data_IF_901588039874
#
_entry.id   IF_901588039874
#
_cell.length_a   1.000
_cell.length_b   1.000
_cell.length_c   1.000
_cell.angle_alpha   90.00
_cell.angle_beta   90.00
_cell.angle_gamma   90.00
#
_symmetry.space_group_name_H-M   'P 1'
#
loop_
_entity.id
_entity.type
_entity.pdbx_description
1 polymer ?
#
# COMPACT_ATOMS: atom_id res chain seq x y z
N UNK A 1 15.59 12.74 25.68
CA UNK A 1 15.90 13.69 24.94
C UNK A 1 17.05 12.80 23.90
N UNK A 2 16.72 13.19 22.83
CA UNK A 2 17.51 13.07 21.64
C UNK A 2 16.76 13.69 20.34
N UNK A 3 16.52 15.19 20.64
CA UNK A 3 15.88 15.81 19.61
C UNK A 3 17.06 16.50 18.71
N UNK A 4 17.63 15.30 17.72
CA UNK A 4 18.11 16.37 16.32
C UNK A 4 17.43 17.32 16.29
N UNK A 5 18.16 18.40 16.15
CA UNK A 5 17.47 19.75 15.24
C UNK A 5 18.14 19.85 14.26
N UNK A 6 17.01 19.36 13.23
CA UNK A 6 16.62 19.30 11.84
C UNK A 6 17.67 20.71 11.15
N UNK A 7 18.87 20.52 10.26
CA UNK A 7 18.92 22.31 9.78
C UNK A 7 18.21 22.59 8.81
N UNK A 8 17.22 23.79 8.80
CA UNK A 8 16.02 24.26 7.94
C UNK A 8 16.92 24.80 6.71
N UNK A 9 18.31 24.80 6.27
CA UNK A 9 18.63 25.12 4.79
C UNK A 9 18.98 23.55 3.88
N UNK A 10 18.64 22.51 3.95
CA UNK A 10 18.78 21.67 3.40
C UNK A 10 17.72 21.23 2.20
N UNK A 11 17.34 21.89 1.45
CA UNK A 11 16.47 21.83 0.72
C UNK A 11 17.09 20.14 -0.48
N UNK A 12 16.43 19.58 -0.14
CA UNK A 12 16.43 18.13 -0.83
C UNK A 12 15.72 18.28 -2.05
N UNK A 13 16.60 17.32 -2.87
CA UNK A 13 16.00 17.55 -3.92
C UNK A 13 14.65 16.47 -4.30
N UNK A 14 13.11 17.16 -4.44
CA UNK A 14 12.47 16.21 -5.17
C UNK A 14 12.77 14.78 -5.65
N UNK A 15 11.54 14.32 -5.37
CA UNK A 15 11.36 13.14 -5.95
C UNK A 15 10.62 13.41 -7.29
N UNK A 16 11.22 12.72 -8.63
CA UNK A 16 10.98 12.79 -9.94
C UNK A 16 10.27 11.53 -10.32
N UNK A 17 8.98 11.70 -10.98
CA UNK A 17 8.27 10.47 -11.00
C UNK A 17 9.13 9.52 -12.43
N UNK A 18 9.36 8.11 -12.05
CA UNK A 18 10.38 7.06 -12.86
C UNK A 18 11.89 7.41 -12.33
N UNK A 19 12.05 7.82 -11.96
CA UNK A 19 13.55 8.15 -11.18
C UNK A 19 13.93 6.55 -10.41
N UNK A 20 14.91 6.30 -10.19
CA UNK A 20 15.56 5.46 -9.48
C UNK A 20 15.95 5.93 -8.25
N UNK A 21 15.88 5.22 -7.39
CA UNK A 21 16.55 5.57 -5.63
C UNK A 21 16.10 4.70 -4.89
N UNK A 22 17.00 4.23 -3.77
CA UNK A 22 17.11 3.56 -2.67
C UNK A 22 15.90 4.00 -1.59
N UNK A 23 15.31 2.90 -1.04
CA UNK A 23 14.37 3.78 0.31
C UNK A 23 14.89 4.25 1.09
N UNK A 24 16.30 4.35 1.96
CA UNK A 24 16.65 5.85 2.86
C UNK A 24 15.96 7.10 2.07
N UNK A 25 16.63 7.16 0.42
CA UNK A 25 16.99 8.44 -0.03
C UNK A 25 15.31 8.68 -0.03
N UNK A 26 14.74 7.60 -0.69
CA UNK A 26 13.04 7.79 -0.70
C UNK A 26 12.19 8.53 0.56
N UNK A 27 12.44 7.71 1.16
CA UNK A 27 11.93 8.24 2.75
C UNK A 27 12.14 9.21 3.15
N UNK A 28 13.57 9.98 3.32
CA UNK A 28 13.75 11.04 3.40
C UNK A 28 13.17 12.09 2.74
N UNK A 29 13.59 12.36 1.38
CA UNK A 29 12.88 12.79 0.09
C UNK A 29 11.22 13.16 0.26
N UNK A 30 10.65 12.24 0.53
CA UNK A 30 9.34 12.21 0.81
C UNK A 30 8.99 13.03 1.82
N UNK A 31 9.15 12.30 3.15
CA UNK A 31 9.17 13.71 4.44
C UNK A 31 9.40 14.90 3.91
N UNK A 32 10.19 15.22 3.37
CA UNK A 32 10.33 17.02 3.02
C UNK A 32 9.48 17.66 1.58
N UNK A 33 8.73 16.21 1.28
CA UNK A 33 7.83 17.27 0.26
C UNK A 33 6.75 17.88 1.04
N UNK A 34 6.03 18.89 0.17
CA UNK A 34 5.12 19.44 0.72
C UNK A 34 3.93 18.75 1.05
N UNK A 35 2.76 19.27 2.38
CA UNK A 35 2.55 18.08 3.13
C UNK A 35 1.05 17.98 2.14
N UNK A 36 0.75 17.01 1.86
CA UNK A 36 -0.38 16.06 0.89
C UNK A 36 0.28 15.71 -0.14
N UNK A 37 1.73 15.75 -0.43
CA UNK A 37 2.30 15.28 -1.50
C UNK A 37 2.44 13.10 -1.28
N UNK A 38 1.34 12.94 -2.46
CA UNK A 38 1.59 11.26 -2.07
C UNK A 38 3.16 10.70 -3.72
N UNK A 39 3.72 10.29 -2.74
CA UNK A 39 4.44 9.00 -3.50
C UNK A 39 4.75 8.10 -3.21
N UNK A 40 5.31 7.06 -4.09
CA UNK A 40 5.50 5.59 -3.73
C UNK A 40 6.73 5.17 -4.09
N UNK A 41 7.23 4.63 -3.58
CA UNK A 41 8.74 3.66 -3.82
C UNK A 41 8.17 1.88 -4.93
N UNK A 42 8.25 1.88 -5.98
CA UNK A 42 7.56 0.71 -6.80
C UNK A 42 8.86 0.14 -7.10
N UNK A 43 9.69 -1.16 -6.67
CA UNK A 43 10.58 -1.97 -7.32
C UNK A 43 12.17 -0.78 -7.51
N UNK A 44 12.31 0.18 -6.49
CA UNK A 44 13.36 1.29 -6.19
C UNK A 44 13.01 2.08 -7.32
N UNK A 45 11.64 2.10 -7.88
CA UNK A 45 10.96 3.46 -8.70
C UNK A 45 9.95 4.42 -7.84
N UNK A 46 10.52 5.40 -8.34
CA UNK A 46 9.35 6.69 -7.78
C UNK A 46 7.85 7.30 -8.31
N UNK A 47 6.56 6.67 -7.89
CA UNK A 47 5.69 6.57 -8.56
C UNK A 47 5.18 7.65 -7.70
N UNK A 48 4.44 9.10 -9.03
CA UNK A 48 3.89 10.03 -8.24
C UNK A 48 2.39 9.52 -9.18
N UNK A 49 1.29 8.85 -8.01
CA UNK A 49 0.08 8.66 -8.54
C UNK A 49 -0.96 10.08 -8.83
N UNK A 50 -1.81 9.61 -10.44
CA UNK A 50 -2.52 10.96 -10.60
C UNK A 50 -3.50 11.18 -9.62
N UNK A 51 -3.98 12.39 -9.77
CA UNK A 51 -5.35 13.04 -9.23
C UNK A 51 -6.32 11.58 -8.86
N UNK A 52 -7.29 11.43 -7.83
CA UNK A 52 -8.51 10.51 -7.90
C UNK A 52 -9.62 11.34 -8.93
N UNK A 53 -10.81 10.39 -9.39
CA UNK A 53 -11.35 10.45 -9.97
C UNK A 53 -12.65 10.33 -8.59
N UNK A 54 -13.88 10.77 -9.14
CA UNK A 54 -14.93 10.52 -8.68
C UNK A 54 -15.39 8.91 -8.19
N UNK A 55 -15.30 8.14 -9.80
CA UNK A 55 -15.52 6.85 -9.39
C UNK A 55 -14.19 5.99 -8.77
N UNK A 56 -13.41 6.70 -8.76
CA UNK A 56 -12.25 5.92 -7.93
C UNK A 56 -12.93 6.37 -6.22
N UNK A 57 -13.06 7.46 -6.23
CA UNK A 57 -13.35 7.94 -4.32
C UNK A 57 -14.62 7.17 -3.92
N UNK A 58 -15.32 6.84 -4.67
CA UNK A 58 -16.63 5.68 -4.68
C UNK A 58 -16.33 4.59 -4.45
N UNK A 59 -15.54 3.81 -5.18
CA UNK A 59 -14.62 2.43 -5.30
C UNK A 59 -14.35 2.77 -3.87
N UNK A 60 -13.14 3.22 -3.95
CA UNK A 60 -12.58 3.48 -2.47
C UNK A 60 -13.18 3.74 -0.97
N UNK A 61 -14.28 4.29 -1.08
CA UNK A 61 -15.14 4.48 -0.31
C UNK A 61 -16.00 3.23 0.69
N UNK A 62 -16.15 2.35 -1.05
CA UNK A 62 -17.21 1.08 -0.56
C UNK A 62 -15.84 0.14 0.12
N UNK A 63 -15.05 -0.16 -0.21
CA UNK A 63 -13.58 -0.76 -0.38
C UNK A 63 -13.60 -0.63 1.24
N UNK A 64 -12.96 0.87 1.64
CA UNK A 64 -13.02 0.86 3.30
C UNK A 64 -14.41 1.20 4.21
N UNK A 65 -15.54 0.93 3.62
CA UNK A 65 -16.46 0.79 4.62
C UNK A 65 -16.61 -1.00 4.67
N UNK A 66 -16.21 -1.66 3.71
CA UNK A 66 -16.10 -3.16 3.91
C UNK A 66 -15.29 -3.35 5.03
N UNK A 67 -13.82 -3.10 4.65
CA UNK A 67 -13.05 -3.59 5.76
C UNK A 67 -12.89 -3.11 7.18
N UNK A 68 -13.71 -1.91 7.20
CA UNK A 68 -13.80 -0.76 8.80
C UNK A 68 -15.05 -1.82 9.35
N UNK A 69 -16.67 -2.30 8.63
CA UNK A 69 -17.01 -3.21 8.78
C UNK A 69 -17.02 -4.20 8.94
N UNK A 70 -15.80 -5.11 8.93
CA UNK A 70 -14.92 -6.19 8.87
C UNK A 70 -14.26 -6.69 10.05
N UNK A 71 -13.39 -5.21 10.71
CA UNK A 71 -12.59 -5.16 11.46
C UNK A 71 -13.77 -4.79 12.64
N UNK A 72 -14.80 -4.22 12.48
CA UNK A 72 -16.06 -4.05 13.85
C UNK A 72 -16.46 -5.36 14.30
N UNK A 73 -16.51 -6.34 13.47
CA UNK A 73 -16.80 -7.63 13.98
C UNK A 73 -15.81 -8.51 14.35
N UNK A 74 -14.09 -7.94 13.94
CA UNK A 74 -13.51 -9.05 14.50
C UNK A 74 -11.97 -8.15 15.41
N UNK A 75 -12.81 -8.31 16.52
CA UNK A 75 -11.74 -8.12 17.74
C UNK A 75 -10.68 -8.34 17.72
N UNK A 76 -9.62 -7.20 17.89
CA UNK A 76 -8.28 -7.02 17.96
C UNK A 76 -7.46 -6.87 16.32
N UNK A 77 -8.27 -7.20 15.41
CA UNK A 77 -7.99 -6.28 13.79
C UNK A 77 -7.53 -4.94 13.62
N UNK A 78 -6.49 -4.83 13.19
CA UNK A 78 -6.64 -2.96 12.65
C UNK A 78 -6.90 -3.44 11.25
N UNK A 79 -7.42 -2.10 10.83
CA UNK A 79 -7.71 -1.52 9.46
C UNK A 79 -6.84 -0.16 9.22
N UNK A 80 -6.72 -0.02 7.94
CA UNK A 80 -6.09 1.63 7.55
C UNK A 80 -5.92 1.74 5.91
N UNK A 81 -5.76 2.83 5.70
CA UNK A 81 -6.11 3.60 3.94
C UNK A 81 -4.89 4.30 4.37
N UNK A 82 -4.14 4.59 2.48
CA UNK A 82 -3.55 5.33 1.93
C UNK A 82 -2.06 5.69 3.37
N UNK A 83 -1.93 4.89 4.05
CA UNK A 83 -0.73 4.49 5.14
C UNK A 83 0.60 4.02 4.36
N UNK A 84 1.92 4.75 4.73
CA UNK A 84 2.77 4.39 3.87
C UNK A 84 3.51 3.26 4.74
N UNK A 85 3.49 2.04 4.24
CA UNK A 85 4.14 0.79 4.23
C UNK A 85 4.97 0.11 3.71
N UNK A 86 6.02 0.34 4.35
CA UNK A 86 7.22 -0.17 4.16
C UNK A 86 7.30 -1.70 4.17
N UNK A 87 7.50 -2.05 2.81
CA UNK A 87 7.42 -3.83 2.13
C UNK A 87 8.65 -4.36 1.74
N UNK A 88 9.87 -3.62 2.10
CA UNK A 88 11.36 -4.08 1.95
C UNK A 88 12.18 -2.38 1.21
N UNK A 89 13.54 -3.47 0.98
CA UNK A 89 14.49 -2.38 0.75
C UNK A 89 14.23 -1.86 -0.75
N UNK A 90 13.78 -1.96 -1.46
CA UNK A 90 12.89 -1.13 -2.94
C UNK A 90 11.54 -0.70 -2.99
N UNK A 91 10.64 -1.12 -1.42
CA UNK A 91 9.33 -0.73 -1.66
C UNK A 91 8.51 0.05 -0.80
N UNK A 92 8.05 1.27 -0.46
CA UNK A 92 7.16 1.97 0.38
C UNK A 92 6.23 2.74 -0.42
N UNK A 93 5.31 2.27 -0.05
CA UNK A 93 3.51 2.02 -0.71
C UNK A 93 2.72 2.64 -0.08
N UNK A 94 1.83 3.03 -0.70
CA UNK A 94 -0.25 3.80 -0.15
C UNK A 94 -1.17 2.76 -0.43
N UNK A 95 -1.08 1.57 0.26
CA UNK A 95 -2.21 1.58 -1.05
C UNK A 95 -3.28 1.92 -0.34
N UNK A 96 -4.50 1.57 -1.17
CA UNK A 96 -5.81 2.12 -0.94
C UNK A 96 -6.52 1.45 0.38
N UNK A 97 -6.41 0.60 0.49
CA UNK A 97 -6.78 0.01 2.01
C UNK A 97 -6.40 -1.32 2.36
N UNK A 98 -5.88 -1.75 3.55
CA UNK A 98 -5.19 -3.37 4.16
C UNK A 98 -5.76 -3.09 5.55
N UNK A 99 -5.69 -4.43 5.76
CA UNK A 99 -5.92 -5.17 6.97
C UNK A 99 -4.73 -5.89 7.71
N UNK A 100 -4.22 -5.82 8.84
CA UNK A 100 -3.48 -6.41 9.50
C UNK A 100 -3.86 -7.21 11.06
N UNK A 101 -2.89 -8.20 11.37
CA UNK A 101 -3.04 -8.78 12.54
C UNK A 101 -2.53 -8.18 13.70
N UNK A 102 -2.58 -8.07 15.03
CA UNK A 102 -1.86 -8.10 15.74
C UNK A 102 -0.67 -8.96 16.05
N UNK A 103 0.67 -8.04 16.47
CA UNK A 103 1.57 -9.42 16.50
C UNK A 103 1.27 -10.72 17.68
N UNK A 104 0.70 -10.62 18.46
CA UNK A 104 0.09 -11.52 19.06
C UNK A 104 -1.07 -12.45 18.96
N UNK A 105 -1.58 -12.27 17.88
CA UNK A 105 -2.12 -12.94 16.91
C UNK A 105 -1.76 -13.64 15.75
N UNK A 106 0.14 -13.28 15.43
CA UNK A 106 1.13 -13.88 14.29
C UNK A 106 1.09 -13.22 13.29
N UNK A 107 0.95 -11.38 13.37
CA UNK A 107 0.53 -10.94 12.46
C UNK A 107 2.10 -10.02 12.25
N UNK A 108 2.07 -10.23 10.67
CA UNK A 108 3.71 -9.71 10.45
C UNK A 108 3.83 -8.21 10.14
N UNK A 109 2.87 -7.08 9.97
CA UNK A 109 3.35 -6.28 10.06
C UNK A 109 3.18 -5.37 11.58
N UNK A 110 3.96 -4.36 11.34
CA UNK A 110 4.91 -3.32 12.66
C UNK A 110 4.58 -1.69 12.51
N UNK A 111 4.34 -0.79 13.43
CA UNK A 111 4.38 0.31 13.39
C UNK A 111 5.56 0.80 13.62
N UNK A 112 6.84 1.37 12.99
CA UNK A 112 8.10 2.30 13.55
C UNK A 112 7.86 3.59 12.97
N UNK A 113 8.73 4.60 13.55
CA UNK A 113 8.66 5.62 13.39
C UNK A 113 7.06 6.36 13.05
N UNK A 114 6.28 6.02 13.15
CA UNK A 114 4.54 6.06 12.58
C UNK A 114 4.00 5.51 11.30
N UNK A 115 5.28 4.80 10.54
CA UNK A 115 4.84 4.09 9.50
C UNK A 115 4.62 2.64 9.27
N UNK A 116 3.87 2.13 8.56
CA UNK A 116 3.94 0.81 8.46
C UNK A 116 4.93 -0.21 7.88
N UNK A 117 5.47 -0.89 8.99
CA UNK A 117 6.79 -2.41 8.42
C UNK A 117 6.34 -3.61 7.69
N UNK A 118 6.67 -4.33 7.40
CA UNK A 118 6.24 -5.71 6.51
C UNK A 118 5.05 -5.42 5.91
N UNK A 119 4.69 -7.02 5.76
CA UNK A 119 3.44 -7.49 4.84
C UNK A 119 1.97 -7.13 5.74
N UNK A 120 1.00 -6.48 5.34
CA UNK A 120 -0.42 -6.76 6.01
C UNK A 120 -1.09 -8.07 5.38
N UNK A 121 -1.93 -8.43 6.23
CA UNK A 121 -2.87 -9.77 6.32
C UNK A 121 -3.54 -9.62 4.54
N UNK A 122 -4.28 -8.48 4.52
CA UNK A 122 -4.49 -8.15 3.29
C UNK A 122 -4.31 -6.81 2.55
N UNK A 123 -4.21 -6.58 1.46
CA UNK A 123 -4.12 -5.27 0.90
C UNK A 123 -5.34 -5.32 -0.55
N UNK A 124 -6.19 -4.38 -0.27
CA UNK A 124 -6.73 -3.77 -1.55
C UNK A 124 -6.50 -2.66 -2.44
N UNK A 125 -6.11 -2.55 -3.74
CA UNK A 125 -6.41 -1.10 -4.65
C UNK A 125 -7.31 -0.79 -5.45
N UNK A 126 -7.85 0.04 -5.59
CA UNK A 126 -8.80 0.47 -6.59
C UNK A 126 -8.08 1.03 -7.63
N UNK A 127 -8.33 0.40 -8.65
CA UNK A 127 -7.50 0.65 -10.02
C UNK A 127 -8.47 0.97 -11.69
N UNK A 128 -8.47 2.23 -11.49
CA UNK A 128 -8.70 2.51 -12.66
C UNK A 128 -7.47 2.71 -13.92
N UNK A 129 -6.80 3.81 -13.82
CA UNK A 129 -5.51 4.57 -14.36
C UNK A 129 -4.65 3.08 -14.10
N UNK A 130 -4.30 3.49 -12.81
CA UNK A 130 -3.54 2.70 -11.99
C UNK A 130 -2.87 0.74 -12.43
N UNK A 131 -3.56 0.42 -13.15
CA UNK A 131 -4.12 -0.49 -13.38
C UNK A 131 -3.05 -1.57 -13.85
N UNK A 132 -2.18 -0.99 -14.71
CA UNK A 132 -0.57 -1.68 -15.20
C UNK A 132 0.31 -2.08 -13.86
N UNK A 133 0.53 -0.87 -13.00
CA UNK A 133 1.37 -0.58 -11.48
C UNK A 133 0.71 -1.92 -10.56
N UNK A 134 -0.70 -1.64 -10.72
CA UNK A 134 -1.61 -2.66 -9.33
C UNK A 134 -1.15 -4.27 -9.75
N UNK A 135 -1.49 -4.46 -10.92
CA UNK A 135 -1.60 -5.65 -11.44
C UNK A 135 0.24 -6.25 -12.05
N UNK A 136 0.92 -5.50 -11.84
CA UNK A 136 2.38 -5.34 -12.07
C UNK A 136 3.00 -4.97 -11.30
N UNK A 137 4.11 -4.08 -11.31
CA UNK A 137 4.99 -3.73 -9.81
C UNK A 137 4.54 -3.92 -8.84
N UNK A 138 3.60 -3.45 -8.02
CA UNK A 138 2.90 -3.18 -7.16
C UNK A 138 2.27 -5.08 -6.44
N UNK A 139 2.09 -5.78 -7.45
CA UNK A 139 1.76 -7.42 -6.96
C UNK A 139 3.17 -7.67 -6.90
N UNK A 140 3.96 -7.58 -7.97
CA UNK A 140 5.65 -8.23 -7.22
C UNK A 140 6.25 -7.72 -6.17
N UNK A 141 5.53 -6.51 -5.18
CA UNK A 141 6.28 -6.28 -4.42
C UNK A 141 5.37 -6.82 -2.80
N UNK A 142 3.76 -6.79 -3.41
CA UNK A 142 3.30 -7.44 -2.30
C UNK A 142 3.55 -8.95 -2.60
N UNK A 143 4.01 -9.54 -3.24
CA UNK A 143 4.21 -11.19 -3.62
C UNK A 143 5.73 -11.56 -2.57
N UNK A 144 6.40 -10.53 -3.24
CA UNK A 144 7.83 -10.45 -2.42
C UNK A 144 7.92 -9.89 -1.41
N UNK A 145 6.93 -9.30 -0.27
CA UNK A 145 7.09 -9.19 0.88
C UNK A 145 6.34 -9.91 1.55
N UNK A 146 5.59 -10.80 1.14
CA UNK A 146 4.52 -12.08 1.12
C UNK A 146 3.30 -11.66 1.93
N UNK A 147 2.86 -10.53 1.73
CA UNK A 147 1.29 -10.30 1.56
C UNK A 147 0.50 -11.09 1.26
N UNK A 148 -0.18 -12.02 2.44
CA UNK A 148 -1.25 -13.45 1.97
C UNK A 148 -2.23 -12.86 0.78
N UNK A 149 -3.12 -11.77 0.90
CA UNK A 149 -4.11 -11.91 0.48
C UNK A 149 -4.00 -10.33 -0.28
N UNK A 150 -4.28 -10.47 -2.24
CA UNK A 150 -4.47 -8.87 -2.53
C UNK A 150 -5.15 -9.06 -3.23
N UNK A 151 -6.06 -7.95 -3.29
CA UNK A 151 -7.26 -7.69 -4.07
C UNK A 151 -7.07 -6.23 -4.97
N UNK A 152 -7.12 -6.40 -6.05
CA UNK A 152 -7.65 -5.13 -7.09
C UNK A 152 -9.16 -4.93 -7.58
N UNK A 153 -9.65 -4.33 -7.31
CA UNK A 153 -11.47 -3.57 -7.56
C UNK A 153 -10.82 -2.49 -8.58
N UNK A 154 -10.80 -3.31 -10.29
CA UNK A 154 -10.85 -2.36 -11.19
C UNK A 154 -11.82 -2.13 -11.73
N UNK A 155 -11.69 -0.83 -11.90
CA UNK A 155 -12.81 0.56 -12.66
C UNK A 155 -13.41 0.04 -14.18
N UNK A 156 -12.33 -0.09 -14.80
CA UNK A 156 -12.69 0.16 -16.36
C UNK A 156 -11.49 -1.12 -17.24
N UNK A 157 -11.71 -2.13 -17.39
CA UNK A 157 -13.40 -2.56 -17.37
C UNK A 157 -13.58 -3.33 -15.87
N UNK A 158 -14.80 -3.24 -15.28
CA UNK A 158 -14.88 -3.66 -14.00
C UNK A 158 -14.24 -5.14 -14.17
N UNK A 159 -13.72 -5.33 -12.69
CA UNK A 159 -13.59 -6.26 -12.15
C UNK A 159 -13.12 -6.75 -11.02
N UNK A 160 -13.18 -7.73 -10.17
CA UNK A 160 -12.39 -7.78 -8.76
C UNK A 160 -11.66 -8.78 -9.36
N UNK A 161 -10.26 -8.83 -9.12
CA UNK A 161 -9.36 -9.88 -8.86
C UNK A 161 -8.78 -10.21 -7.86
N UNK A 162 -8.87 -11.35 -7.02
CA UNK A 162 -7.88 -12.00 -6.16
C UNK A 162 -7.15 -12.86 -5.92
N UNK A 163 -5.84 -12.64 -5.20
CA UNK A 163 -4.85 -13.21 -5.48
C UNK A 163 -4.53 -13.75 -3.79
N UNK A 164 -4.25 -14.79 -3.68
CA UNK A 164 -4.13 -15.51 -2.22
C UNK A 164 -2.37 -15.88 -2.82
N UNK A 165 -1.37 -15.76 -1.91
CA UNK A 165 0.20 -15.89 -1.88
C UNK A 165 0.13 -17.58 -1.38
N UNK A 166 0.67 -18.72 -2.23
CA UNK A 166 0.69 -20.17 -1.82
C UNK A 166 2.46 -20.63 -2.57
N UNK A 167 2.73 -20.65 -1.51
CA UNK A 167 4.58 -21.53 -1.75
C UNK A 167 5.34 -20.33 -2.18
N UNK A 168 5.30 -18.79 -2.07
CA UNK A 168 5.26 -17.68 -2.32
C UNK A 168 5.12 -17.19 -3.56
N UNK A 169 4.17 -17.67 -4.42
CA UNK A 169 3.53 -17.06 -5.69
C UNK A 169 2.19 -16.89 -5.39
N UNK A 170 1.46 -15.52 -5.80
CA UNK A 170 0.19 -15.69 -5.80
C UNK A 170 -0.83 -16.47 -7.13
N UNK A 171 -1.44 -16.87 -6.74
CA UNK A 171 -2.30 -17.79 -7.76
C UNK A 171 -3.63 -16.60 -7.21
N UNK A 172 -4.72 -16.70 -8.14
CA UNK A 172 -5.80 -16.27 -8.68
C UNK A 172 -6.90 -17.03 -7.74
N UNK A 173 -7.55 -16.41 -7.32
CA UNK A 173 -8.86 -17.41 -6.34
C UNK A 173 -10.29 -16.71 -6.55
N UNK A 174 -10.96 -17.33 -8.07
CA UNK A 174 -12.02 -17.18 -8.62
C UNK A 174 -13.18 -16.75 -7.60
N UNK A 175 -14.09 -15.93 -7.39
CA UNK A 175 -15.19 -15.65 -6.79
C UNK A 175 -15.64 -17.06 -6.84
N UNK A 176 -16.59 -17.09 -5.65
CA UNK A 176 -17.04 -18.19 -5.01
C UNK A 176 -18.63 -18.63 -6.42
N UNK A 177 -18.53 -19.86 -6.39
CA UNK A 177 -20.02 -19.79 -7.01
C UNK A 177 -21.36 -19.14 -6.58
N UNK A 178 -22.01 -18.22 -7.23
CA UNK A 178 -23.27 -18.22 -6.81
C UNK A 178 -24.24 -19.21 -6.28
N UNK A 179 -24.55 -19.27 -5.11
CA UNK A 179 -25.77 -20.42 -4.84
C UNK A 179 -27.21 -19.91 -5.67
#
# INVERSE_FOLDING_TARGET
MSTTRRDPRRTLPPLVPGQRVDLPTFHERSEAMPPGTRAELIGGVVRMPSPVFDDHAEADHAVTFWLVSYKRATPGLRSGSNASTILGPDAEVQPDSQLRLPAEAGGRARVDGGYITGPPELVVEVSGSSRPYDLGKKKDAYERAGVPEYVVVGLDPPAVRWFVLRGGTYADLPPAPTA
#
